data_IF_020007254929
#
_entry.id   IF_020007254929
#
_cell.length_a   1.000
_cell.length_b   1.000
_cell.length_c   1.000
_cell.angle_alpha   90.00
_cell.angle_beta   90.00
_cell.angle_gamma   90.00
#
_symmetry.space_group_name_H-M   'P 1'
#
loop_
_entity.id
_entity.type
_entity.pdbx_description
1 polymer ?
#
# COMPACT_ATOMS: atom_id res chain seq x y z
N UNK A 1 9.88 -7.37 -28.72
CA UNK A 1 10.00 -6.11 -28.38
C UNK A 1 9.59 -5.77 -26.98
N UNK A 2 10.80 -5.74 -25.96
CA UNK A 2 9.98 -5.72 -24.28
C UNK A 2 9.51 -4.59 -24.47
N UNK A 3 8.64 -4.25 -23.54
CA UNK A 3 7.51 -3.30 -23.26
C UNK A 3 8.22 -2.97 -21.80
N UNK A 4 9.10 -1.74 -22.17
CA UNK A 4 9.67 -1.22 -20.89
C UNK A 4 8.75 -0.64 -19.31
N UNK A 5 9.27 -2.39 -19.04
CA UNK A 5 9.05 -1.81 -17.00
C UNK A 5 8.52 -0.30 -16.54
N UNK A 6 7.16 -1.16 -16.30
CA UNK A 6 5.96 -0.16 -15.49
C UNK A 6 7.01 -0.39 -14.12
N UNK A 7 7.84 0.19 -13.39
CA UNK A 7 8.17 0.62 -12.17
C UNK A 7 7.18 1.12 -11.27
N UNK A 8 6.27 0.01 -10.83
CA UNK A 8 5.65 0.53 -9.77
C UNK A 8 6.38 0.49 -8.51
N UNK A 9 7.13 1.27 -8.45
CA UNK A 9 8.60 1.70 -7.30
C UNK A 9 7.31 1.59 -5.70
N UNK A 10 7.35 1.07 -4.66
CA UNK A 10 6.67 0.18 -3.94
C UNK A 10 6.97 1.75 -2.83
N UNK A 11 5.93 2.55 -2.86
CA UNK A 11 6.04 3.49 -1.97
C UNK A 11 6.81 2.89 -0.13
N UNK A 12 7.75 3.01 -0.01
CA UNK A 12 7.95 2.67 1.13
C UNK A 12 7.38 3.36 2.61
N UNK A 13 7.66 2.97 3.93
CA UNK A 13 7.07 3.51 4.90
C UNK A 13 8.62 4.87 5.25
N UNK A 14 9.36 5.02 5.13
CA UNK A 14 9.79 6.01 5.13
C UNK A 14 9.27 7.25 3.92
N UNK A 15 9.23 6.93 2.88
CA UNK A 15 8.43 7.78 2.16
C UNK A 15 7.21 8.21 2.37
N UNK A 16 6.81 7.37 3.44
CA UNK A 16 5.01 8.11 3.87
C UNK A 16 5.28 9.21 4.82
N UNK A 17 6.37 8.41 5.71
CA UNK A 17 6.32 9.43 7.24
C UNK A 17 6.91 10.91 6.38
N UNK A 18 7.86 11.14 5.59
CA UNK A 18 8.19 11.83 5.19
C UNK A 18 7.75 12.84 4.50
N UNK A 19 6.61 12.20 3.63
CA UNK A 19 5.57 12.63 2.86
C UNK A 19 4.52 13.28 3.99
N UNK A 20 4.15 13.18 5.04
CA UNK A 20 3.20 13.04 6.15
C UNK A 20 3.78 14.28 6.97
N UNK A 21 5.08 14.21 7.14
CA UNK A 21 6.17 15.55 7.73
C UNK A 21 5.95 16.44 7.52
N UNK A 22 6.63 16.45 5.56
CA UNK A 22 6.23 17.71 5.06
C UNK A 22 4.88 19.02 5.02
N UNK A 23 3.92 17.47 5.20
CA UNK A 23 3.02 18.07 4.64
C UNK A 23 2.08 19.20 6.13
N UNK A 24 2.51 18.66 7.11
CA UNK A 24 2.77 18.85 8.38
C UNK A 24 3.56 20.69 8.61
N UNK A 25 4.81 20.30 7.98
CA UNK A 25 5.40 21.73 8.34
C UNK A 25 4.78 22.78 6.90
N UNK A 26 3.71 22.42 6.33
CA UNK A 26 2.42 23.18 4.96
C UNK A 26 3.67 23.35 3.76
N UNK A 27 4.20 22.44 3.45
CA UNK A 27 4.67 22.27 2.07
C UNK A 27 3.57 21.71 1.53
N UNK A 28 3.77 22.23 -0.38
CA UNK A 28 2.93 21.90 -1.07
C UNK A 28 2.71 20.37 -1.43
N UNK A 29 2.12 19.63 -1.47
CA UNK A 29 2.27 18.41 -2.32
C UNK A 29 3.09 18.14 -3.46
N UNK A 30 2.93 19.39 -4.69
CA UNK A 30 3.78 19.11 -5.61
C UNK A 30 5.32 19.43 -5.56
N UNK A 31 5.83 20.06 -4.20
CA UNK A 31 7.03 20.16 -3.54
C UNK A 31 7.67 19.10 -3.28
N UNK A 32 6.59 18.29 -2.72
CA UNK A 32 7.04 17.07 -1.57
C UNK A 32 7.55 16.14 -2.39
N UNK A 33 6.52 15.70 -3.81
CA UNK A 33 6.55 15.14 -4.92
C UNK A 33 7.96 14.92 -5.68
N UNK A 34 8.44 16.72 -5.68
CA UNK A 34 9.52 16.53 -6.25
C UNK A 34 10.59 16.28 -5.73
N UNK A 35 10.81 16.36 -4.30
CA UNK A 35 11.77 15.70 -3.53
C UNK A 35 12.01 14.52 -3.65
N UNK A 36 10.68 14.06 -3.48
CA UNK A 36 10.58 12.24 -3.30
C UNK A 36 10.51 11.20 -4.68
N UNK A 37 10.58 12.40 -5.58
CA UNK A 37 10.56 11.72 -6.66
C UNK A 37 8.96 10.58 -7.22
N UNK A 38 8.28 11.35 -6.62
CA UNK A 38 6.48 11.05 -6.36
C UNK A 38 5.86 11.50 -7.10
N UNK A 39 4.48 11.31 -7.79
CA UNK A 39 3.60 12.20 -8.56
C UNK A 39 2.86 12.76 -7.14
N UNK A 40 2.37 14.29 -7.61
CA UNK A 40 1.57 14.57 -6.55
C UNK A 40 0.47 14.39 -6.16
N UNK A 41 -0.46 13.50 -6.84
CA UNK A 41 -1.52 12.57 -6.49
C UNK A 41 -1.37 11.43 -5.66
N UNK A 42 0.09 10.82 -5.69
CA UNK A 42 1.10 9.97 -4.57
C UNK A 42 0.72 10.08 -3.44
N UNK A 43 1.55 11.30 -3.59
CA UNK A 43 1.24 12.17 -1.84
C UNK A 43 -0.01 12.51 -1.81
N UNK A 44 -0.99 12.98 -2.26
CA UNK A 44 -1.98 13.34 -1.81
C UNK A 44 -3.04 12.19 -1.26
N UNK A 45 -2.37 11.34 -1.89
CA UNK A 45 -3.09 9.92 -1.56
C UNK A 45 -2.49 9.12 -0.65
N UNK A 46 -1.03 9.79 0.30
CA UNK A 46 -0.89 9.02 1.39
C UNK A 46 -1.71 10.00 2.20
N UNK A 47 -1.52 11.29 1.86
CA UNK A 47 -1.94 12.51 2.79
C UNK A 47 -3.79 12.15 3.47
N UNK A 48 -4.55 11.72 2.40
CA UNK A 48 -5.69 11.89 2.70
C UNK A 48 -5.91 10.51 3.44
N UNK A 49 -5.12 9.13 2.97
CA UNK A 49 -5.20 8.20 4.27
C UNK A 49 -5.02 8.39 5.55
N UNK A 50 -3.84 9.15 5.91
CA UNK A 50 -2.56 9.08 7.15
C UNK A 50 -4.20 10.23 7.94
N UNK A 51 -4.72 11.11 7.21
CA UNK A 51 -5.87 11.44 8.00
C UNK A 51 -7.07 11.08 8.46
N UNK A 52 -7.79 9.55 7.94
CA UNK A 52 -8.36 8.47 7.63
C UNK A 52 -8.28 7.54 8.57
N UNK A 53 -6.23 7.01 8.65
CA UNK A 53 -6.38 6.07 9.51
C UNK A 53 -5.51 6.24 10.46
N UNK A 54 -5.28 7.62 10.43
CA UNK A 54 -3.68 7.94 11.25
C UNK A 54 -2.66 7.01 11.41
N UNK A 55 -2.50 6.26 10.27
CA UNK A 55 -1.79 5.76 10.26
C UNK A 55 -0.61 5.49 9.24
N UNK A 56 0.54 5.07 9.26
CA UNK A 56 1.46 4.47 8.23
C UNK A 56 1.92 3.21 7.72
N UNK A 57 1.16 2.23 7.68
CA UNK A 57 1.49 0.92 7.67
C UNK A 57 -0.10 0.53 6.60
N UNK A 58 0.64 0.33 5.49
CA UNK A 58 -0.62 -0.31 4.68
C UNK A 58 -1.34 -1.58 5.48
N UNK A 59 -2.76 -0.98 4.76
CA UNK A 59 -3.95 -2.32 4.91
C UNK A 59 -3.80 -3.49 4.93
N UNK A 60 -3.59 -4.37 6.11
CA UNK A 60 -3.13 -5.58 5.35
C UNK A 60 -4.40 -6.15 4.24
N UNK A 61 -3.99 -6.21 3.04
CA UNK A 61 -4.37 -6.65 1.84
C UNK A 61 -5.12 -8.02 2.89
N UNK A 62 -7.11 -7.48 2.22
CA UNK A 62 -7.73 -8.64 2.76
C UNK A 62 -7.66 -9.73 0.98
N UNK A 63 -7.18 -10.89 1.19
CA UNK A 63 -7.08 -11.30 -0.15
C UNK A 63 -8.42 -11.60 -0.64
N UNK A 64 -8.52 -12.49 -1.74
CA UNK A 64 -10.05 -13.18 -2.19
C UNK A 64 -10.25 -14.16 -0.83
N UNK A 65 -11.43 -13.70 -0.03
CA UNK A 65 -11.73 -14.97 0.76
C UNK A 65 -11.76 -15.77 0.13
N UNK A 66 -11.24 -17.39 0.63
CA UNK A 66 -11.02 -18.49 -0.04
C UNK A 66 -12.90 -19.43 0.73
N UNK A 67 -12.92 -19.98 -0.90
CA UNK A 67 -14.37 -20.07 -0.66
C UNK A 67 -15.16 -21.73 0.35
N UNK A 68 -13.49 -22.49 -0.01
CA UNK A 68 -13.36 -23.55 1.41
C UNK A 68 -13.00 -23.01 2.37
N UNK A 69 -13.48 -23.64 3.45
CA UNK A 69 -13.26 -23.59 5.28
C UNK A 69 -12.66 -24.40 5.71
N UNK A 70 -11.56 -24.69 6.77
CA UNK A 70 -10.85 -25.63 7.01
C UNK A 70 -11.98 -27.18 7.54
N UNK A 71 -12.53 -27.19 7.60
CA UNK A 71 -13.83 -28.08 8.09
C UNK A 71 -13.74 -29.11 6.19
N UNK A 72 -13.83 -28.27 5.26
CA UNK A 72 -13.95 -28.56 3.88
C UNK A 72 -12.28 -29.18 3.71
N UNK A 73 -11.25 -28.70 3.59
CA UNK A 73 -9.74 -28.98 3.43
C UNK A 73 -10.17 -30.20 3.93
N UNK A 74 -9.87 -30.74 5.08
CA UNK A 74 -10.41 -31.96 6.25
C UNK A 74 -11.13 -33.07 5.85
N UNK A 75 -11.75 -32.45 4.99
CA UNK A 75 -12.66 -33.41 4.22
C UNK A 75 -12.19 -33.86 2.66
N UNK A 76 -11.46 -33.11 2.53
CA UNK A 76 -11.27 -33.60 0.63
C UNK A 76 -9.88 -34.24 1.01
N UNK A 77 -9.14 -34.37 1.87
CA UNK A 77 -7.86 -35.09 2.25
C UNK A 77 -8.44 -36.91 2.81
N UNK A 78 -9.37 -37.58 3.13
CA UNK A 78 -9.62 -38.77 3.66
C UNK A 78 -8.87 -38.83 5.10
N UNK A 79 -9.22 -39.66 5.42
CA UNK A 79 -8.38 -40.69 6.60
C UNK A 79 -7.85 -41.60 5.85
N UNK A 80 -6.26 -41.89 5.66
CA UNK A 80 -5.47 -42.91 4.74
C UNK A 80 -5.89 -44.14 5.17
N UNK A 81 -6.40 -44.89 4.90
CA UNK A 81 -7.06 -45.98 5.58
C UNK A 81 -5.33 -46.58 6.01
#
# INVERSE_FOLDING_TARGET
MPSENRNRTLVTLEDRIKAVTLCQQGKSFAAIGKELNRSKSCIKRIFDRYNETNSYKDRPRTGRLRISTAKDDRNLVGPMS
#
